data_IF_501364367602
#
_entry.id   IF_501364367602
#
_cell.length_a   1.000
_cell.length_b   1.000
_cell.length_c   1.000
_cell.angle_alpha   90.00
_cell.angle_beta   90.00
_cell.angle_gamma   90.00
#
_symmetry.space_group_name_H-M   'P 1'
#
loop_
_entity.id
_entity.type
_entity.pdbx_description
1 polymer ?
#
# COMPACT_ATOMS: atom_id res chain seq x y z
N UNK A 1 5.39 -23.78 1.74
CA UNK A 1 5.13 -23.75 3.38
C UNK A 1 3.47 -23.83 3.85
N UNK A 2 2.82 -22.92 3.70
CA UNK A 2 1.72 -22.68 3.94
C UNK A 2 0.43 -23.79 3.56
N UNK A 3 0.49 -24.65 1.96
CA UNK A 3 -0.26 -25.99 1.92
C UNK A 3 -0.09 -27.02 2.54
N UNK A 4 0.96 -27.10 3.40
CA UNK A 4 1.85 -28.27 3.82
C UNK A 4 1.08 -28.55 5.09
N UNK A 5 0.65 -27.20 5.78
CA UNK A 5 0.25 -27.36 6.97
C UNK A 5 -1.11 -27.19 7.22
N UNK A 6 -1.70 -26.34 6.42
CA UNK A 6 -3.39 -26.56 6.20
C UNK A 6 -3.51 -27.30 5.62
N UNK A 7 -3.37 -27.63 4.74
CA UNK A 7 -4.11 -28.15 3.42
C UNK A 7 -4.87 -27.48 2.03
N UNK A 8 -4.67 -26.09 2.47
CA UNK A 8 -5.54 -25.54 1.84
C UNK A 8 -4.72 -25.13 0.71
N UNK A 9 -4.93 -25.38 -0.98
CA UNK A 9 -4.23 -24.78 -1.87
C UNK A 9 -4.65 -23.08 -2.24
N UNK A 10 -3.64 -22.60 -2.62
CA UNK A 10 -3.17 -21.17 -2.89
C UNK A 10 -2.75 -21.21 -4.29
N UNK A 11 -4.08 -20.16 -4.84
CA UNK A 11 -3.77 -19.67 -6.21
C UNK A 11 -3.15 -18.18 -5.82
N UNK A 12 -2.39 -18.31 -7.32
CA UNK A 12 -1.16 -16.64 -6.93
C UNK A 12 -1.87 -15.69 -8.33
N UNK A 13 -2.19 -14.49 -8.54
CA UNK A 13 -2.68 -13.84 -9.77
C UNK A 13 -1.19 -12.67 -8.92
N UNK A 14 -0.58 -12.19 -10.35
CA UNK A 14 -0.15 -10.87 -10.22
C UNK A 14 -0.56 -10.01 -10.21
N UNK A 15 -0.59 -8.79 -10.28
CA UNK A 15 -0.95 -7.66 -10.94
C UNK A 15 -0.61 -5.90 -10.31
N UNK A 16 -0.76 -5.15 -10.74
CA UNK A 16 -0.57 -3.53 -9.93
C UNK A 16 -1.87 -2.90 -9.12
N UNK A 17 -1.44 -2.01 -8.57
CA UNK A 17 -2.73 -1.41 -8.14
C UNK A 17 -3.89 -1.08 -8.73
N UNK A 18 -3.92 -0.73 -9.69
CA UNK A 18 -5.13 -0.32 -10.37
C UNK A 18 -5.52 -1.57 -11.10
N UNK A 19 -5.14 -2.04 -11.87
CA UNK A 19 -5.88 -3.44 -12.28
C UNK A 19 -6.59 -4.47 -10.99
N UNK A 20 -5.40 -4.83 -10.00
CA UNK A 20 -6.23 -5.39 -8.99
C UNK A 20 -7.78 -5.02 -8.72
N UNK A 21 -7.44 -3.20 -8.33
CA UNK A 21 -8.66 -2.85 -7.80
C UNK A 21 -9.91 -2.82 -8.86
N UNK A 22 -9.37 -2.65 -10.32
CA UNK A 22 -10.79 -3.05 -11.63
C UNK A 22 -11.35 -4.36 -11.52
N UNK A 23 -10.06 -5.25 -10.74
CA UNK A 23 -10.37 -7.00 -10.87
C UNK A 23 -11.61 -7.06 -9.98
N UNK A 24 -11.41 -6.45 -8.67
CA UNK A 24 -12.41 -6.79 -7.86
C UNK A 24 -13.76 -6.00 -7.56
N UNK A 25 -13.68 -4.64 -8.21
CA UNK A 25 -14.85 -4.19 -8.61
C UNK A 25 -15.75 -5.00 -9.52
N UNK A 26 -15.01 -5.40 -10.64
CA UNK A 26 -15.47 -6.34 -11.78
C UNK A 26 -16.61 -7.41 -11.01
N UNK A 27 -16.15 -7.91 -10.07
CA UNK A 27 -16.52 -9.22 -9.29
C UNK A 27 -17.65 -8.71 -7.94
N UNK A 28 -17.67 -7.76 -7.88
CA UNK A 28 -18.25 -7.01 -6.70
C UNK A 28 -17.15 -7.57 -5.21
N UNK A 29 -15.95 -7.30 -5.28
CA UNK A 29 -14.84 -8.00 -4.37
C UNK A 29 -15.01 -10.16 -4.12
N UNK A 30 -15.65 -10.25 -4.95
CA UNK A 30 -15.67 -11.73 -5.09
C UNK A 30 -14.54 -12.63 -6.21
N UNK A 31 -14.27 -13.32 -5.78
CA UNK A 31 -12.96 -14.32 -6.74
C UNK A 31 -11.79 -14.07 -6.04
N UNK A 32 -11.53 -13.49 -5.41
CA UNK A 32 -9.95 -13.45 -4.49
C UNK A 32 -10.42 -13.52 -2.71
N UNK A 33 -9.86 -14.37 -1.95
CA UNK A 33 -10.12 -14.14 -0.47
C UNK A 33 -8.96 -13.52 0.07
N UNK A 34 -7.69 -12.70 -0.41
CA UNK A 34 -6.62 -11.81 -0.34
C UNK A 34 -6.73 -11.13 -1.10
N UNK A 35 -5.72 -9.44 -1.13
CA UNK A 35 -5.71 -8.94 -2.19
C UNK A 35 -4.49 -8.06 -1.56
N UNK A 36 -3.63 -7.22 -1.91
CA UNK A 36 -2.73 -6.25 -1.58
C UNK A 36 -2.31 -5.54 -2.42
N UNK A 37 -3.03 -4.27 -1.75
CA UNK A 37 -3.03 -3.07 -2.30
C UNK A 37 -2.09 -2.32 -1.55
N UNK A 38 -1.52 -0.95 -2.20
CA UNK A 38 -1.10 -0.21 -1.54
C UNK A 38 -2.20 0.51 -0.50
N UNK A 39 -1.38 0.74 0.42
CA UNK A 39 -2.52 1.35 1.96
C UNK A 39 -2.95 2.44 1.37
N UNK A 40 -2.42 3.65 0.68
CA UNK A 40 -3.24 4.54 0.08
C UNK A 40 -4.24 4.56 -0.61
N UNK A 41 -4.88 3.44 -1.35
CA UNK A 41 -5.93 2.77 -1.87
C UNK A 41 -6.80 2.03 -1.37
N UNK A 42 -6.67 1.55 0.09
CA UNK A 42 -7.96 0.74 0.47
C UNK A 42 -9.10 1.75 1.18
N UNK A 43 -8.97 3.07 1.49
CA UNK A 43 -10.40 3.48 1.99
C UNK A 43 -10.68 3.92 0.83
N UNK A 44 -10.27 4.73 -0.26
CA UNK A 44 -10.70 5.33 -1.58
C UNK A 44 -11.56 4.31 -2.09
N UNK A 45 -11.39 3.36 -2.26
CA UNK A 45 -11.51 1.96 -3.38
C UNK A 45 -12.57 1.36 -2.30
N UNK A 46 -12.59 1.47 -0.84
CA UNK A 46 -13.35 0.45 -0.35
C UNK A 46 -14.74 1.57 -0.23
N UNK A 47 -14.73 3.06 -0.43
CA UNK A 47 -15.36 4.06 0.15
C UNK A 47 -16.49 3.95 -1.28
N UNK A 48 -15.43 4.26 -2.67
CA UNK A 48 -16.16 4.01 -3.84
C UNK A 48 -16.98 2.96 -4.41
N UNK A 49 -16.58 1.66 -4.40
CA UNK A 49 -17.23 0.48 -4.58
C UNK A 49 -17.24 -0.38 -4.02
N UNK A 50 -17.38 -0.62 -2.13
CA UNK A 50 -17.39 -1.56 -1.20
C UNK A 50 -17.03 -3.00 -2.06
N UNK A 51 -15.85 -3.52 -2.35
CA UNK A 51 -15.13 -4.21 -2.49
C UNK A 51 -14.49 -5.54 -1.75
N UNK A 52 -14.72 -4.47 -0.29
CA UNK A 52 -13.55 -5.19 1.13
C UNK A 52 -14.60 -5.35 1.79
N UNK A 53 -14.27 -6.79 2.38
CA UNK A 53 -14.64 -7.46 4.16
C UNK A 53 -13.73 -6.22 4.76
N UNK A 54 -14.39 -5.73 6.20
CA UNK A 54 -13.65 -5.34 7.24
C UNK A 54 -12.68 -7.22 7.71
N UNK A 55 -11.42 -6.32 8.38
CA UNK A 55 -10.46 -7.48 9.13
C UNK A 55 -10.97 -7.88 9.92
N UNK A 56 -11.19 -9.13 10.67
CA UNK A 56 -11.74 -9.94 11.57
C UNK A 56 -10.24 -9.34 12.80
N UNK A 57 -9.82 -8.26 13.53
CA UNK A 57 -8.80 -8.39 14.37
C UNK A 57 -8.61 -9.11 15.31
N UNK A 58 -9.61 -9.90 15.53
CA UNK A 58 -9.56 -11.05 17.17
C UNK A 58 -8.72 -12.06 16.05
N UNK A 59 -8.69 -12.61 15.21
CA UNK A 59 -8.12 -13.52 14.29
C UNK A 59 -7.00 -13.55 13.70
N UNK A 60 -6.53 -12.37 14.60
CA UNK A 60 -4.56 -12.03 13.68
C UNK A 60 -4.03 -12.33 15.15
N UNK A 61 -3.01 -12.75 15.03
CA UNK A 61 -1.74 -12.51 16.12
C UNK A 61 -1.22 -11.26 16.04
N UNK A 62 -1.43 -10.27 16.84
CA UNK A 62 -0.76 -8.70 16.52
C UNK A 62 0.50 -8.74 17.06
N UNK A 63 1.11 -9.89 17.60
CA UNK A 63 2.74 -10.06 18.15
C UNK A 63 3.76 -10.14 17.62
N UNK A 64 3.14 -11.25 15.76
CA UNK A 64 3.89 -11.40 14.79
C UNK A 64 3.92 -9.82 13.94
N UNK A 65 3.45 -8.82 14.41
CA UNK A 65 3.33 -7.29 13.77
C UNK A 65 4.13 -6.72 14.67
N UNK A 66 5.22 -5.46 13.75
CA UNK A 66 5.99 -4.26 15.01
C UNK A 66 4.36 -3.43 14.86
N UNK A 67 4.38 -3.39 16.00
CA UNK A 67 3.40 -2.75 16.72
C UNK A 67 2.69 -1.08 15.98
N UNK A 68 4.07 -0.03 15.95
CA UNK A 68 3.51 0.78 15.52
C UNK A 68 3.44 1.11 13.81
N UNK A 69 3.70 -0.33 13.17
CA UNK A 69 3.52 -0.55 11.85
C UNK A 69 1.60 -0.67 11.79
N UNK A 70 1.14 -2.11 12.75
CA UNK A 70 0.11 -2.34 12.52
C UNK A 70 -1.14 -1.20 13.20
N UNK A 71 -0.44 -0.05 14.10
CA UNK A 71 -1.36 0.89 14.28
C UNK A 71 -1.67 1.69 13.48
N UNK A 72 0.11 1.94 12.52
CA UNK A 72 -0.41 3.06 11.39
C UNK A 72 -1.32 2.88 10.40
N UNK A 73 -0.87 1.05 10.07
CA UNK A 73 -1.84 0.59 8.68
C UNK A 73 -3.31 0.68 9.29
N UNK A 74 -3.77 0.19 10.63
CA UNK A 74 -5.16 0.35 10.82
C UNK A 74 -5.70 2.01 10.64
N UNK A 75 -5.07 2.71 10.56
CA UNK A 75 -5.08 4.55 11.15
C UNK A 75 -5.65 4.83 9.50
N UNK A 76 -4.85 4.18 8.76
CA UNK A 76 -4.95 5.18 7.29
C UNK A 76 -6.03 3.97 6.68
N UNK A 77 -6.47 2.62 7.20
CA UNK A 77 -7.06 1.75 6.36
C UNK A 77 -8.66 2.17 6.71
N UNK A 78 -8.45 2.42 8.13
CA UNK A 78 -10.10 2.90 8.44
C UNK A 78 -10.82 3.50 8.09
N UNK A 79 -12.51 2.83 7.94
CA UNK A 79 -13.39 3.54 6.98
C UNK A 79 -14.38 3.02 8.06
N UNK A 80 -15.42 4.39 8.31
CA UNK A 80 -16.39 4.24 9.67
C UNK A 80 -16.11 3.12 10.45
N UNK A 81 -15.24 3.60 11.39
CA UNK A 81 -14.62 2.65 12.45
C UNK A 81 -14.59 1.29 12.11
N UNK A 82 -14.34 0.79 10.91
CA UNK A 82 -13.55 -0.46 10.72
C UNK A 82 -12.68 -0.31 9.61
N UNK A 83 -11.75 -1.56 9.86
CA UNK A 83 -10.34 -2.03 9.67
C UNK A 83 -10.56 -2.62 8.49
N UNK A 84 -9.46 -2.36 7.09
CA UNK A 84 -9.89 -3.12 5.94
C UNK A 84 -8.57 -3.64 5.64
N UNK A 85 -7.19 -3.20 6.28
CA UNK A 85 -6.20 -3.50 6.02
C UNK A 85 -5.37 -4.35 7.17
N UNK A 86 -3.87 -4.36 6.87
CA UNK A 86 -2.86 -4.72 7.81
C UNK A 86 -1.90 -4.81 7.26
N UNK A 87 -0.60 -4.42 7.78
CA UNK A 87 0.63 -4.66 7.22
C UNK A 87 1.67 -6.05 6.05
N UNK A 88 2.15 -5.86 5.47
CA UNK A 88 2.28 -7.27 4.69
C UNK A 88 4.07 -7.06 4.70
N UNK A 89 4.58 -5.97 3.56
CA UNK A 89 5.81 -5.59 3.26
C UNK A 89 5.77 -3.94 3.06
N UNK A 90 6.86 -3.15 3.78
CA UNK A 90 6.96 -1.50 3.74
C UNK A 90 8.15 -1.40 3.23
N UNK A 91 7.82 -0.22 3.00
CA UNK A 91 9.26 0.46 2.06
C UNK A 91 9.47 2.28 2.20
N UNK A 92 10.27 2.35 1.46
CA UNK A 92 10.30 3.53 0.83
C UNK A 92 10.94 3.46 -0.85
N UNK A 93 10.24 4.48 -1.36
CA UNK A 93 10.79 4.56 -2.41
C UNK A 93 12.11 5.94 -2.36
N UNK A 94 13.39 5.01 -2.76
CA UNK A 94 14.55 5.73 -2.73
C UNK A 94 15.61 6.21 -3.77
N UNK A 95 16.26 6.58 -4.34
CA UNK A 95 17.02 7.34 -5.35
C UNK A 95 18.56 6.36 -4.97
N UNK A 96 18.48 5.27 -6.23
CA UNK A 96 19.81 4.57 -5.81
C UNK A 96 20.70 5.16 -7.49
N UNK A 97 21.66 5.88 -7.50
CA UNK A 97 22.72 6.17 -8.10
C UNK A 97 23.95 5.21 -8.14
N UNK A 98 24.80 5.02 -9.35
CA UNK A 98 25.81 4.65 -9.76
C UNK A 98 27.16 5.78 -9.43
N UNK A 99 28.03 5.74 -8.40
CA UNK A 99 28.72 6.50 -7.59
C UNK A 99 29.88 6.75 -8.93
N UNK A 100 29.94 5.36 -9.57
CA UNK A 100 31.55 5.76 -10.68
C UNK A 100 30.93 6.34 -11.57
N UNK A 101 29.47 6.71 -12.35
CA UNK A 101 28.98 7.51 -13.46
C UNK A 101 28.78 8.98 -12.35
N UNK A 102 28.26 9.37 -11.28
CA UNK A 102 27.59 10.39 -11.14
C UNK A 102 28.67 11.78 -10.40
N UNK A 103 30.10 11.05 -10.35
CA UNK A 103 30.98 12.06 -10.25
C UNK A 103 30.86 12.32 -8.78
N UNK A 104 32.18 13.21 -8.25
CA UNK A 104 32.46 13.86 -7.12
C UNK A 104 31.62 14.65 -6.26
N UNK A 105 30.78 15.74 -7.20
CA UNK A 105 30.02 16.06 -6.44
C UNK A 105 28.88 16.12 -6.60
N UNK A 106 27.84 15.44 -5.53
CA UNK A 106 26.27 15.41 -5.84
C UNK A 106 25.86 16.74 -4.76
N UNK A 107 25.23 17.68 -4.95
CA UNK A 107 24.43 18.23 -4.40
C UNK A 107 22.89 17.83 -4.64
N UNK A 108 22.25 16.93 -3.77
CA UNK A 108 21.04 16.48 -4.10
C UNK A 108 19.75 17.16 -3.09
N UNK A 109 19.08 18.03 -3.85
CA UNK A 109 17.74 18.11 -2.64
C UNK A 109 16.99 17.83 -3.22
N UNK A 110 16.51 16.73 -1.85
CA UNK A 110 15.44 15.73 -1.60
C UNK A 110 14.56 16.48 -1.39
N UNK A 111 13.52 17.45 -1.96
CA UNK A 111 12.31 18.13 -1.46
C UNK A 111 11.60 16.74 -1.07
N UNK A 112 11.18 16.58 0.50
CA UNK A 112 10.22 15.39 0.87
C UNK A 112 8.72 16.12 0.65
N UNK A 113 7.83 15.85 -0.33
CA UNK A 113 6.78 16.07 -0.34
C UNK A 113 6.04 14.66 0.60
N UNK A 114 5.63 15.00 1.62
CA UNK A 114 4.56 14.31 2.53
C UNK A 114 3.44 14.88 2.14
N UNK A 115 2.51 14.52 1.13
CA UNK A 115 0.99 14.57 0.99
C UNK A 115 0.43 14.17 2.40
N UNK A 116 0.19 15.26 2.68
CA UNK A 116 -0.82 14.93 4.31
C UNK A 116 -1.96 15.55 3.76
N UNK A 117 -2.50 14.48 3.29
CA UNK A 117 -4.56 14.69 3.03
C UNK A 117 -4.84 15.47 4.19
N UNK A 118 -5.16 16.91 3.81
CA UNK A 118 -6.07 17.65 4.74
C UNK A 118 -7.08 18.88 3.76
N UNK A 119 -8.56 18.34 3.96
CA UNK A 119 -9.65 18.86 2.98
C UNK A 119 -9.36 19.55 2.18
N UNK A 120 -9.84 19.72 0.80
CA UNK A 120 -9.76 20.46 -0.42
C UNK A 120 -8.69 21.49 -1.47
N UNK A 121 -8.01 20.47 -1.97
CA UNK A 121 -7.72 21.19 -3.14
C UNK A 121 -7.30 20.21 -4.11
N UNK A 122 -7.95 20.24 -5.80
CA UNK A 122 -7.28 19.73 -6.92
C UNK A 122 -5.93 20.27 -7.23
N UNK A 123 -5.50 19.10 -7.48
CA UNK A 123 -3.84 19.51 -8.37
C UNK A 123 -3.19 18.37 -8.04
N UNK A 124 -2.77 17.13 -9.16
CA UNK A 124 -1.75 16.54 -9.67
C UNK A 124 -0.58 17.31 -9.49
N UNK A 125 0.76 16.93 -8.41
CA UNK A 125 1.97 17.47 -8.93
C UNK A 125 2.86 16.60 -8.79
N UNK A 126 3.76 16.30 -10.11
CA UNK A 126 4.54 15.57 -10.75
C UNK A 126 5.55 16.31 -10.72
N UNK A 127 6.62 15.90 -10.21
CA UNK A 127 8.38 16.78 -10.40
C UNK A 127 9.35 15.91 -9.91
N UNK A 128 10.05 15.13 -10.97
CA UNK A 128 11.52 14.77 -10.84
C UNK A 128 12.35 15.65 -11.76
N UNK A 129 13.27 16.90 -11.75
CA UNK A 129 14.10 17.33 -11.96
C UNK A 129 15.56 16.91 -11.53
N UNK A 130 16.23 16.34 -11.65
CA UNK A 130 17.52 16.25 -10.97
C UNK A 130 18.50 17.03 -11.79
N UNK A 131 18.37 18.38 -11.07
CA UNK A 131 19.81 19.38 -11.49
C UNK A 131 21.08 18.99 -11.13
N UNK A 132 21.68 18.46 -12.13
CA UNK A 132 23.34 18.13 -12.22
C UNK A 132 23.49 19.95 -12.56
N UNK A 133 24.51 20.10 -11.17
CA UNK A 133 25.20 21.59 -11.80
C UNK A 133 26.92 21.31 -11.95
#
# INVERSE_FOLDING_TARGET
MFTKQTGIEVQVTKSNNQEMIAKLRATGGGNFDLAEPSQDRVTGAQEEHDIYKPIDLSKIDADLFIASMLEATKSSTTLDGKVYGVPHVWGTSGLVLDRAKAGTKLSLTVQMTMLMWGDRALGAMWIERALCG
#
